data_IF_099641573831
#
_entry.id   IF_099641573831
#
_cell.length_a   1.000
_cell.length_b   1.000
_cell.length_c   1.000
_cell.angle_alpha   90.00
_cell.angle_beta   90.00
_cell.angle_gamma   90.00
#
_symmetry.space_group_name_H-M   'P 1'
#
loop_
_entity.id
_entity.type
_entity.pdbx_description
1 polymer ?
#
# COMPACT_ATOMS: atom_id res chain seq x y z
N UNK A 1 4.07 -12.28 0.23
CA UNK A 1 4.67 -12.37 0.73
C UNK A 1 6.05 -13.57 1.38
N UNK A 2 6.58 -14.11 0.30
CA UNK A 2 7.50 -15.42 0.58
C UNK A 2 8.47 -15.11 0.87
N UNK A 3 8.98 -15.75 1.99
CA UNK A 3 10.48 -15.67 2.92
C UNK A 3 11.29 -17.03 2.25
N UNK A 4 10.90 -18.17 1.53
CA UNK A 4 11.87 -18.72 1.43
C UNK A 4 11.59 -19.89 2.20
N UNK A 5 12.42 -20.83 2.17
CA UNK A 5 12.57 -21.84 2.95
C UNK A 5 13.59 -21.23 4.27
N UNK A 6 13.34 -22.12 5.23
CA UNK A 6 13.92 -21.18 6.72
C UNK A 6 15.22 -21.91 6.74
N UNK A 7 16.00 -20.90 6.57
CA UNK A 7 17.31 -21.78 6.98
C UNK A 7 17.53 -22.30 8.40
N UNK A 8 17.10 -22.59 9.03
CA UNK A 8 17.13 -23.27 10.36
C UNK A 8 16.40 -24.52 10.41
N UNK A 9 17.10 -25.74 11.16
CA UNK A 9 16.61 -26.87 11.04
C UNK A 9 15.22 -26.91 12.26
N UNK A 10 14.17 -27.25 11.61
CA UNK A 10 12.93 -27.31 12.60
C UNK A 10 12.68 -28.86 12.72
N UNK A 11 12.97 -29.62 13.69
CA UNK A 11 12.61 -30.82 14.09
C UNK A 11 11.98 -30.76 15.29
N UNK A 12 10.93 -31.48 15.16
CA UNK A 12 9.84 -31.88 16.55
C UNK A 12 10.86 -32.74 17.61
N UNK A 13 11.60 -33.71 17.48
CA UNK A 13 12.76 -34.14 18.59
C UNK A 13 13.31 -32.91 19.27
N UNK A 14 14.09 -31.82 18.46
CA UNK A 14 14.81 -30.75 19.06
C UNK A 14 13.79 -30.29 19.82
N UNK A 15 12.45 -30.10 19.33
CA UNK A 15 11.35 -29.86 20.21
C UNK A 15 11.24 -29.57 21.61
N UNK A 16 11.26 -31.49 21.66
CA UNK A 16 10.63 -32.25 22.99
C UNK A 16 12.31 -32.03 24.00
N UNK A 17 13.28 -32.35 23.64
CA UNK A 17 14.46 -31.43 24.19
C UNK A 17 14.78 -30.61 24.65
N UNK A 18 14.27 -29.35 23.97
CA UNK A 18 13.90 -28.22 24.59
C UNK A 18 13.20 -27.81 25.32
N UNK A 19 11.72 -28.86 25.91
CA UNK A 19 10.80 -28.73 26.61
C UNK A 19 11.31 -28.81 28.14
N UNK A 20 12.19 -30.23 27.49
CA UNK A 20 13.12 -30.69 28.77
C UNK A 20 14.35 -29.94 29.52
N UNK A 21 14.96 -29.51 28.66
CA UNK A 21 16.28 -28.53 29.43
C UNK A 21 15.53 -27.06 29.75
N UNK A 22 14.53 -26.49 29.47
CA UNK A 22 13.69 -25.19 29.39
C UNK A 22 13.25 -25.56 30.89
N UNK A 23 13.16 -26.65 31.79
CA UNK A 23 12.69 -27.14 33.35
C UNK A 23 14.03 -26.68 33.96
N UNK A 24 15.43 -27.22 33.33
CA UNK A 24 16.82 -26.94 33.48
C UNK A 24 17.35 -25.35 34.12
N UNK A 25 16.91 -24.84 33.07
CA UNK A 25 17.75 -23.73 32.85
C UNK A 25 16.92 -22.73 31.70
N UNK A 26 16.66 -21.47 32.24
CA UNK A 26 16.29 -20.45 31.23
C UNK A 26 17.34 -20.42 30.21
N UNK A 27 17.04 -20.48 29.12
CA UNK A 27 17.32 -19.78 27.62
C UNK A 27 17.60 -18.43 26.94
N UNK A 28 16.31 -18.47 27.42
CA UNK A 28 15.97 -16.64 27.07
C UNK A 28 15.56 -16.75 25.28
N UNK A 29 15.04 -18.27 25.11
CA UNK A 29 14.36 -18.01 23.30
C UNK A 29 13.24 -17.51 22.89
N UNK A 30 12.37 -17.30 23.83
CA UNK A 30 11.39 -16.37 24.03
C UNK A 30 11.75 -14.69 24.21
N UNK A 31 12.51 -14.47 24.77
CA UNK A 31 13.10 -12.95 24.29
C UNK A 31 13.49 -12.88 23.03
N UNK A 32 14.33 -13.55 22.66
CA UNK A 32 14.88 -14.16 21.27
C UNK A 32 13.39 -13.79 19.84
N UNK A 33 12.62 -15.09 20.62
CA UNK A 33 11.32 -14.75 19.67
C UNK A 33 10.64 -13.87 19.44
N UNK A 34 10.43 -12.98 20.26
CA UNK A 34 9.92 -11.64 20.47
C UNK A 34 10.15 -10.86 19.96
N UNK A 35 11.88 -10.36 19.57
CA UNK A 35 12.66 -10.06 19.07
C UNK A 35 12.23 -9.90 17.46
N UNK A 36 12.40 -11.32 16.96
CA UNK A 36 12.54 -11.86 15.95
C UNK A 36 10.72 -11.31 15.15
N UNK A 37 10.07 -11.44 16.21
CA UNK A 37 8.44 -11.48 15.91
C UNK A 37 8.22 -9.89 15.86
N UNK A 38 8.69 -8.95 16.76
CA UNK A 38 8.61 -7.58 16.09
C UNK A 38 9.23 -6.99 15.15
N UNK A 39 10.28 -7.41 14.68
CA UNK A 39 10.95 -7.49 14.00
C UNK A 39 10.69 -7.28 12.44
N UNK A 40 10.10 -8.70 12.75
CA UNK A 40 8.67 -8.62 11.39
C UNK A 40 7.24 -8.42 10.93
N UNK A 41 6.85 -8.03 12.21
CA UNK A 41 5.40 -7.14 12.50
C UNK A 41 6.16 -5.64 11.93
N UNK A 42 7.05 -5.31 12.25
CA UNK A 42 7.43 -3.70 12.07
C UNK A 42 7.77 -3.75 10.45
N UNK A 43 8.54 -4.97 9.46
CA UNK A 43 8.54 -4.51 8.44
C UNK A 43 6.99 -4.84 7.58
N UNK A 44 6.06 -5.87 7.87
CA UNK A 44 4.60 -5.58 8.00
C UNK A 44 4.12 -4.42 7.54
N UNK A 45 4.05 -3.52 8.98
CA UNK A 45 3.32 -2.25 8.87
C UNK A 45 4.24 -1.59 8.06
N UNK A 46 5.92 -1.07 8.28
CA UNK A 46 5.76 -0.07 7.17
C UNK A 46 5.41 -0.35 5.88
N UNK A 47 5.66 -1.32 4.99
CA UNK A 47 5.74 -1.85 3.47
C UNK A 47 3.29 -1.91 3.87
N UNK A 48 3.01 -2.21 4.62
CA UNK A 48 1.25 -1.48 4.31
C UNK A 48 1.09 -0.41 4.75
N UNK A 49 2.10 0.49 5.51
CA UNK A 49 1.99 2.01 5.45
C UNK A 49 2.47 2.59 4.12
N UNK A 50 3.56 2.47 3.27
CA UNK A 50 3.77 2.69 1.95
C UNK A 50 2.79 2.26 0.59
N UNK A 51 2.22 1.17 0.93
CA UNK A 51 0.57 0.53 -0.06
C UNK A 51 -0.57 1.72 0.55
N UNK A 52 -0.19 1.68 1.46
CA UNK A 52 -1.46 2.93 1.97
C UNK A 52 -1.10 4.76 0.99
N UNK A 53 0.10 4.89 1.60
CA UNK A 53 0.71 6.30 0.64
C UNK A 53 0.48 5.71 -0.45
N UNK A 54 0.92 5.32 -0.94
CA UNK A 54 1.03 4.75 -2.81
C UNK A 54 -0.24 5.00 -3.33
N UNK A 55 -1.42 4.15 -2.47
CA UNK A 55 -2.68 4.42 -2.88
C UNK A 55 -3.46 6.15 -3.03
N UNK A 56 -3.02 6.18 -1.58
CA UNK A 56 -3.24 8.06 -1.55
C UNK A 56 -2.91 8.80 -2.43
N UNK A 57 -1.62 8.94 -2.86
CA UNK A 57 -0.64 9.36 -3.48
C UNK A 57 -1.78 9.08 -5.07
N UNK A 58 -1.99 8.02 -5.43
CA UNK A 58 -2.82 7.65 -7.05
C UNK A 58 -4.11 8.39 -6.92
N UNK A 59 -4.52 8.53 -5.81
CA UNK A 59 -5.90 8.83 -5.59
C UNK A 59 -5.82 10.48 -5.76
N UNK A 60 -5.27 11.07 -5.05
CA UNK A 60 -4.84 12.13 -5.31
C UNK A 60 -4.58 12.82 -6.38
N UNK A 61 -3.59 12.49 -6.81
CA UNK A 61 -3.07 12.45 -7.96
C UNK A 61 -4.14 12.79 -9.22
N UNK A 62 -4.86 11.74 -9.42
CA UNK A 62 -5.92 11.46 -10.39
C UNK A 62 -7.31 12.24 -9.86
N UNK A 63 -7.76 12.67 -8.52
CA UNK A 63 -8.56 13.76 -8.27
C UNK A 63 -8.60 15.03 -8.21
N UNK A 64 -6.99 15.41 -8.41
CA UNK A 64 -6.74 17.14 -8.69
C UNK A 64 -6.80 17.07 -10.17
N UNK A 65 -5.91 16.31 -11.31
CA UNK A 65 -6.14 16.66 -12.38
C UNK A 65 -7.30 16.72 -12.86
N UNK A 66 -8.75 15.46 -12.87
CA UNK A 66 -9.82 15.16 -13.22
C UNK A 66 -10.62 16.39 -12.39
N UNK A 67 -10.38 17.40 -11.29
CA UNK A 67 -11.14 18.35 -10.73
C UNK A 67 -10.72 19.68 -11.63
N UNK A 68 -9.67 19.57 -12.11
CA UNK A 68 -9.08 21.17 -13.01
C UNK A 68 -9.72 21.13 -14.42
N UNK A 69 -9.76 19.81 -14.76
CA UNK A 69 -10.14 19.46 -16.05
C UNK A 69 -11.76 19.66 -16.29
N UNK A 70 -12.47 19.02 -14.76
CA UNK A 70 -13.85 19.41 -14.89
C UNK A 70 -14.61 20.88 -14.30
N UNK A 71 -13.23 21.38 -13.65
CA UNK A 71 -13.42 23.07 -13.42
C UNK A 71 -12.87 24.02 -14.96
N UNK A 72 -12.33 23.35 -15.84
CA UNK A 72 -12.14 23.99 -17.09
C UNK A 72 -13.42 24.08 -18.14
N UNK A 73 -13.93 22.90 -17.64
CA UNK A 73 -15.28 22.62 -18.79
C UNK A 73 -16.66 23.33 -18.08
N UNK A 74 -16.95 23.60 -16.55
CA UNK A 74 -17.70 24.60 -16.16
C UNK A 74 -17.29 26.22 -16.41
N UNK A 75 -15.97 26.82 -16.26
CA UNK A 75 -15.45 28.46 -16.31
C UNK A 75 -15.51 28.20 -18.05
N UNK A 76 -16.01 27.31 -19.06
CA UNK A 76 -16.43 27.21 -20.73
C UNK A 76 -18.12 27.63 -20.37
N UNK A 77 -18.35 26.66 -19.71
CA UNK A 77 -20.35 26.55 -20.00
C UNK A 77 -20.39 27.89 -19.38
N UNK A 78 -19.78 28.69 -18.00
CA UNK A 78 -20.29 30.10 -17.75
C UNK A 78 -20.16 30.86 -18.52
N UNK A 79 -19.00 31.06 -19.10
CA UNK A 79 -18.48 31.86 -20.20
C UNK A 79 -19.71 31.76 -21.27
N UNK A 80 -19.66 30.74 -21.87
CA UNK A 80 -21.10 30.42 -22.88
C UNK A 80 -22.26 30.74 -22.46
N UNK A 81 -22.85 30.92 -20.90
CA UNK A 81 -24.30 31.14 -20.40
C UNK A 81 -23.98 32.64 -20.80
N UNK A 82 -22.80 33.52 -20.28
CA UNK A 82 -22.67 34.75 -20.33
C UNK A 82 -22.70 35.71 -21.72
N UNK A 83 -21.94 34.81 -22.30
CA UNK A 83 -22.61 35.59 -23.98
C UNK A 83 -23.42 35.38 -24.95
N UNK A 84 -24.16 34.20 -23.73
CA UNK A 84 -25.71 33.87 -24.92
C UNK A 84 -26.68 35.04 -24.46
N UNK A 85 -26.64 34.62 -22.69
CA UNK A 85 -27.32 36.20 -22.12
C UNK A 85 -27.59 37.95 -22.80
N UNK A 86 -26.21 37.88 -23.38
CA UNK A 86 -25.60 38.84 -23.96
C UNK A 86 -26.15 39.12 -25.50
N UNK A 87 -26.01 38.35 -26.01
CA UNK A 87 -26.37 38.20 -27.40
C UNK A 87 -27.83 37.84 -27.75
N UNK A 88 -28.74 37.75 -26.95
CA UNK A 88 -30.20 37.72 -26.62
C UNK A 88 -30.71 39.22 -26.61
N UNK A 89 -29.88 39.77 -25.51
CA UNK A 89 -30.14 41.33 -25.27
C UNK A 89 -30.22 42.19 -26.32
N UNK A 90 -29.27 41.50 -27.16
CA UNK A 90 -28.57 42.88 -28.36
C UNK A 90 -29.25 42.49 -29.44
N UNK A 91 -30.26 40.86 -29.01
CA UNK A 91 -31.14 40.34 -30.06
C UNK A 91 -32.42 41.25 -30.04
N UNK A 92 -33.08 41.36 -28.68
CA UNK A 92 -34.17 42.23 -28.35
C UNK A 92 -34.25 43.62 -28.65
N UNK A 93 -32.99 44.22 -28.75
CA UNK A 93 -32.45 45.74 -29.13
C UNK A 93 -32.55 45.36 -30.61
N UNK A 94 -32.84 44.48 -31.19
CA UNK A 94 -32.38 45.04 -32.97
C UNK A 94 -31.18 44.79 -33.51
N UNK A 95 -30.24 44.97 -32.71
CA UNK A 95 -28.68 44.98 -33.66
C UNK A 95 -28.39 43.06 -33.71
N UNK A 96 -28.87 43.28 -34.52
CA UNK A 96 -28.57 41.99 -35.54
C UNK A 96 -27.35 41.40 -35.86
N UNK A 97 -26.46 42.53 -36.34
CA UNK A 97 -25.12 41.97 -36.85
C UNK A 97 -24.15 42.16 -36.12
N UNK A 98 -24.29 42.71 -34.63
CA UNK A 98 -23.29 42.30 -33.53
C UNK A 98 -24.06 41.31 -32.81
N UNK A 99 -25.18 41.02 -32.33
CA UNK A 99 -26.04 39.49 -32.08
C UNK A 99 -24.92 38.20 -32.67
N UNK A 100 -25.25 38.26 -34.28
CA UNK A 100 -24.44 37.20 -34.65
C UNK A 100 -23.62 37.07 -34.78
N UNK A 101 -21.97 38.28 -34.81
CA UNK A 101 -21.03 37.83 -34.78
C UNK A 101 -20.88 37.20 -33.08
N UNK A 102 -21.77 37.71 -31.86
CA UNK A 102 -21.53 37.15 -30.57
C UNK A 102 -21.85 35.49 -30.57
N UNK A 103 -22.65 34.94 -31.44
CA UNK A 103 -23.41 34.20 -31.70
C UNK A 103 -22.47 33.22 -32.48
N UNK A 104 -21.57 33.69 -33.43
CA UNK A 104 -20.35 33.02 -34.15
C UNK A 104 -19.59 32.42 -32.81
N UNK A 105 -18.91 33.53 -32.10
CA UNK A 105 -18.06 33.29 -30.87
C UNK A 105 -18.62 32.55 -30.32
N UNK A 106 -19.70 31.95 -29.61
CA UNK A 106 -20.69 31.33 -28.60
C UNK A 106 -20.34 29.81 -29.39
N UNK A 107 -20.47 29.46 -30.54
CA UNK A 107 -20.28 28.17 -31.81
C UNK A 107 -18.35 27.58 -31.56
N UNK A 108 -17.59 29.06 -32.11
CA UNK A 108 -16.44 28.60 -31.43
C UNK A 108 -15.88 27.84 -30.08
N UNK A 109 -16.69 28.82 -28.72
CA UNK A 109 -16.70 28.06 -27.60
C UNK A 109 -17.65 27.12 -27.48
N UNK A 110 -18.66 26.75 -27.91
CA UNK A 110 -19.32 25.27 -27.74
C UNK A 110 -18.20 23.89 -28.70
N UNK A 111 -17.59 24.68 -29.75
CA UNK A 111 -16.98 23.91 -30.00
C UNK A 111 -15.55 23.30 -29.37
N UNK A 112 -14.85 24.14 -28.13
CA UNK A 112 -13.91 24.22 -27.38
C UNK A 112 -14.21 23.43 -26.06
N UNK A 113 -15.89 23.65 -25.85
CA UNK A 113 -15.87 22.77 -24.56
C UNK A 113 -16.60 21.32 -24.92
N UNK A 114 -16.72 20.92 -26.06
CA UNK A 114 -17.36 19.93 -26.76
C UNK A 114 -15.48 19.49 -26.62
N UNK A 115 -14.39 19.62 -27.13
CA UNK A 115 -13.00 19.28 -27.67
C UNK A 115 -12.86 18.78 -25.67
N UNK A 116 -13.01 19.88 -24.76
CA UNK A 116 -12.57 19.72 -23.55
C UNK A 116 -13.56 18.79 -22.81
N UNK A 117 -14.81 18.52 -22.98
CA UNK A 117 -15.58 17.60 -22.80
C UNK A 117 -14.57 16.16 -23.06
N UNK A 118 -14.36 16.03 -23.81
CA UNK A 118 -14.05 14.89 -24.43
C UNK A 118 -12.59 14.44 -24.18
N UNK A 119 -11.66 15.79 -24.05
CA UNK A 119 -10.63 15.34 -23.44
C UNK A 119 -11.00 14.82 -21.85
N UNK A 120 -11.39 15.73 -20.80
CA UNK A 120 -12.07 15.11 -19.67
C UNK A 120 -12.36 13.93 -19.15
N UNK A 121 -13.16 13.31 -20.35
CA UNK A 121 -13.94 12.17 -20.39
C UNK A 121 -12.71 11.14 -20.91
N UNK A 122 -12.08 11.10 -21.39
CA UNK A 122 -11.24 10.55 -21.97
C UNK A 122 -9.47 10.48 -20.88
N UNK A 123 -9.61 11.73 -20.64
CA UNK A 123 -8.84 11.76 -19.06
C UNK A 123 -9.14 10.88 -17.52
N UNK A 124 -10.16 10.12 -17.86
CA UNK A 124 -10.79 9.59 -16.82
C UNK A 124 -10.59 8.15 -17.48
N UNK A 125 -9.22 7.14 -17.06
CA UNK A 125 -8.82 5.97 -17.64
C UNK A 125 -10.21 5.17 -16.77
N UNK A 126 -10.21 4.30 -17.08
CA UNK A 126 -11.35 3.07 -16.86
C UNK A 126 -10.26 2.34 -15.67
N UNK A 127 -9.06 2.12 -15.95
CA UNK A 127 -7.83 1.73 -14.94
C UNK A 127 -7.80 2.27 -13.42
N UNK A 128 -7.85 3.43 -13.64
CA UNK A 128 -7.65 4.22 -12.63
C UNK A 128 -8.67 4.55 -11.49
N UNK A 129 -9.83 4.22 -12.24
CA UNK A 129 -11.03 3.71 -11.09
C UNK A 129 -11.25 2.76 -10.55
N UNK A 130 -10.27 1.60 -10.85
CA UNK A 130 -10.04 0.50 -10.42
C UNK A 130 -9.49 0.28 -9.31
N UNK A 131 -8.24 1.69 -9.06
CA UNK A 131 -7.23 1.55 -8.17
C UNK A 131 -7.64 2.39 -7.15
N UNK A 132 -8.85 3.25 -7.24
CA UNK A 132 -9.72 4.26 -6.44
C UNK A 132 -10.55 2.92 -5.60
N UNK A 133 -10.92 1.60 -5.67
CA UNK A 133 -11.77 0.78 -5.20
C UNK A 133 -11.11 0.03 -4.42
N UNK A 134 -9.62 -0.33 -4.49
CA UNK A 134 -9.06 -0.65 -3.77
C UNK A 134 -8.73 0.31 -2.10
N UNK A 135 -8.86 -0.85 -0.89
CA UNK A 135 -8.04 -0.90 -0.01
C UNK A 135 -7.06 -1.65 0.83
N UNK A 136 -6.18 -1.18 1.69
CA UNK A 136 -5.28 -2.41 2.25
C UNK A 136 -5.49 -3.11 3.46
N UNK A 137 -5.87 -4.40 3.50
CA UNK A 137 -5.83 -4.37 4.57
C UNK A 137 -4.75 -4.39 5.86
N UNK A 138 -5.13 -4.32 6.66
CA UNK A 138 -4.05 -4.12 7.68
C UNK A 138 -3.25 -5.13 8.42
N UNK A 139 -3.68 -6.00 8.30
CA UNK A 139 -3.14 -7.62 8.62
C UNK A 139 -2.01 -8.24 7.76
N UNK A 140 -2.56 -8.37 6.69
CA UNK A 140 -1.84 -9.02 5.76
C UNK A 140 -0.81 -8.25 4.08
N UNK A 141 -1.42 -6.93 4.15
CA UNK A 141 -1.03 -5.96 3.37
C UNK A 141 -1.74 -6.03 1.57
N UNK A 142 -2.51 -6.56 1.83
CA UNK A 142 -3.16 -6.96 0.28
C UNK A 142 -3.79 -6.07 0.43
N UNK A 143 -4.10 -6.07 -1.05
CA UNK A 143 -5.64 -5.38 -1.60
C UNK A 143 -6.20 -5.41 -1.54
N UNK A 144 -7.33 -5.36 -1.08
CA UNK A 144 -9.22 -5.71 -1.27
C UNK A 144 -10.26 -4.68 -2.39
N UNK A 145 -10.95 -4.89 -2.25
CA UNK A 145 -11.62 -4.86 -3.49
C UNK A 145 -13.29 -3.55 -2.00
N UNK A 146 -13.30 -2.53 -2.56
CA UNK A 146 -14.28 -2.15 -1.09
C UNK A 146 -15.52 -2.67 -1.54
N UNK A 147 -15.69 -3.08 -2.93
CA UNK A 147 -17.03 -3.55 -3.34
C UNK A 147 -16.94 -4.98 -3.86
N UNK A 148 -15.87 -5.84 -2.89
CA UNK A 148 -15.78 -7.20 -3.45
C UNK A 148 -17.07 -7.54 -2.61
N UNK A 149 -17.65 -8.70 -2.89
CA UNK A 149 -18.55 -9.75 -2.52
C UNK A 149 -18.18 -10.24 -1.42
N UNK A 150 -18.94 -10.48 0.36
CA UNK A 150 -18.76 -11.32 1.25
C UNK A 150 -18.25 -12.37 1.19
N UNK A 151 -18.41 -13.28 0.16
CA UNK A 151 -17.72 -14.43 -0.45
C UNK A 151 -16.26 -14.35 -0.36
N UNK A 152 -15.60 -13.31 -0.89
CA UNK A 152 -14.20 -13.11 -1.47
C UNK A 152 -13.69 -12.60 -0.25
N UNK A 153 -14.43 -11.47 0.32
CA UNK A 153 -13.77 -11.33 1.26
C UNK A 153 -13.37 -12.56 2.48
N UNK A 154 -14.45 -13.00 2.88
CA UNK A 154 -14.31 -14.69 3.48
C UNK A 154 -12.97 -15.21 3.32
N UNK A 155 -12.89 -15.48 2.27
CA UNK A 155 -11.46 -16.44 1.31
C UNK A 155 -10.26 -15.98 1.33
N UNK A 156 -10.51 -14.00 1.98
CA UNK A 156 -9.31 -13.50 2.19
C UNK A 156 -9.27 -13.65 3.64
N UNK A 157 -9.93 -13.61 4.37
CA UNK A 157 -10.16 -13.37 5.94
C UNK A 157 -9.75 -15.20 6.23
N UNK A 158 -10.20 -15.93 5.67
CA UNK A 158 -10.03 -17.38 6.08
C UNK A 158 -8.79 -17.98 5.35
N UNK A 159 -7.87 -17.01 4.62
CA UNK A 159 -6.71 -17.34 3.85
C UNK A 159 -5.46 -17.75 4.66
N UNK A 160 -4.27 -18.17 4.66
CA UNK A 160 -3.36 -18.45 5.38
C UNK A 160 -2.60 -17.59 5.82
N UNK A 161 -2.53 -16.43 4.30
CA UNK A 161 -1.65 -15.53 4.72
C UNK A 161 -2.46 -14.72 6.21
N UNK A 162 -3.81 -14.48 5.97
CA UNK A 162 -4.17 -13.54 6.80
C UNK A 162 -4.67 -14.11 8.25
N UNK A 163 -4.71 -15.39 8.44
CA UNK A 163 -4.46 -16.12 9.88
C UNK A 163 -3.22 -16.70 10.10
N UNK A 164 -2.72 -16.77 9.43
CA UNK A 164 -0.81 -16.51 9.74
C UNK A 164 -0.16 -14.69 10.44
N UNK A 165 -0.91 -13.92 9.99
CA UNK A 165 -0.40 -12.41 10.17
C UNK A 165 -1.42 -12.51 11.79
N UNK A 166 -2.51 -12.73 11.52
CA UNK A 166 -2.89 -13.01 12.90
C UNK A 166 -2.56 -13.38 13.95
N UNK A 167 -2.46 -15.06 14.01
CA UNK A 167 -1.38 -15.67 14.60
C UNK A 167 -0.43 -14.86 15.29
N UNK A 168 0.35 -14.55 14.34
CA UNK A 168 1.60 -13.73 14.50
C UNK A 168 1.57 -12.58 15.92
N UNK A 169 0.96 -12.23 15.12
CA UNK A 169 0.17 -10.95 16.01
C UNK A 169 -0.17 -10.55 17.57
N UNK A 170 -0.96 -12.10 17.55
CA UNK A 170 -1.57 -12.50 18.37
C UNK A 170 -0.63 -12.83 19.61
N UNK A 171 0.20 -13.88 19.15
CA UNK A 171 2.13 -14.67 19.70
C UNK A 171 2.31 -13.74 20.19
N UNK A 172 3.12 -12.61 19.10
CA UNK A 172 3.67 -11.03 19.82
C UNK A 172 2.94 -10.53 21.60
N UNK A 173 1.71 -10.18 21.41
CA UNK A 173 1.20 -10.00 22.46
C UNK A 173 1.31 -10.51 23.81
N UNK A 174 1.51 -12.14 23.31
CA UNK A 174 1.57 -13.23 24.61
C UNK A 174 2.45 -12.74 24.94
N UNK A 175 3.70 -13.13 23.88
CA UNK A 175 5.15 -12.50 24.13
C UNK A 175 5.94 -11.54 25.00
N UNK A 176 5.00 -10.38 24.57
CA UNK A 176 5.28 -9.30 25.43
C UNK A 176 5.06 -8.72 26.54
N UNK A 177 4.42 -9.28 27.26
CA UNK A 177 3.33 -9.88 28.53
C UNK A 177 4.33 -10.80 29.31
N UNK A 178 5.30 -12.17 29.01
CA UNK A 178 6.10 -12.96 29.69
C UNK A 178 7.65 -12.54 29.22
N UNK A 179 7.95 -12.14 28.11
CA UNK A 179 9.38 -11.75 27.90
C UNK A 179 9.70 -10.40 27.73
N UNK A 180 8.60 -9.29 28.11
CA UNK A 180 8.43 -8.17 28.13
C UNK A 180 9.51 -7.86 29.18
N UNK A 181 9.18 -8.50 30.29
CA UNK A 181 9.84 -7.91 32.00
C UNK A 181 11.17 -8.41 31.68
N UNK A 182 11.46 -9.41 31.40
CA UNK A 182 12.60 -10.65 31.15
C UNK A 182 13.67 -9.48 30.40
N UNK A 183 12.99 -9.34 29.17
CA UNK A 183 14.04 -8.53 28.13
C UNK A 183 14.56 -7.53 28.96
N UNK A 184 13.75 -6.65 29.92
CA UNK A 184 14.24 -5.19 30.78
C UNK A 184 14.99 -5.46 31.98
N UNK A 185 14.77 -6.90 32.28
CA UNK A 185 16.54 -7.52 33.26
C UNK A 185 17.63 -7.56 32.83
N UNK A 186 17.06 -8.54 31.25
CA UNK A 186 18.53 -8.65 30.82
C UNK A 186 19.46 -7.27 30.43
N UNK A 187 18.19 -6.62 30.02
CA UNK A 187 19.03 -4.92 29.54
C UNK A 187 19.65 -4.43 30.79
N UNK A 188 19.22 -4.31 31.84
CA UNK A 188 19.50 -3.96 32.98
C UNK A 188 20.79 -4.53 33.60
N UNK A 189 20.88 -5.77 33.27
CA UNK A 189 22.00 -6.68 33.92
C UNK A 189 23.19 -6.30 33.45
N UNK A 190 23.37 -5.79 32.15
CA UNK A 190 24.55 -5.88 31.20
C UNK A 190 24.97 -7.19 30.51
N UNK A 191 24.34 -8.06 30.74
CA UNK A 191 24.93 -9.06 29.55
C UNK A 191 24.20 -8.87 27.45
N UNK A 192 23.72 -7.87 28.01
CA UNK A 192 23.28 -7.52 26.79
C UNK A 192 24.35 -7.66 25.69
N UNK A 193 24.93 -7.23 25.98
CA UNK A 193 26.93 -7.20 24.68
C UNK A 193 26.79 -8.76 24.13
N UNK A 194 26.85 -9.35 25.07
CA UNK A 194 27.02 -11.05 24.20
C UNK A 194 26.07 -11.43 23.59
N UNK A 195 24.85 -11.12 23.90
CA UNK A 195 23.61 -11.73 23.07
C UNK A 195 22.89 -10.80 21.70
N UNK A 196 23.58 -9.94 21.84
CA UNK A 196 22.79 -8.82 20.74
C UNK A 196 24.15 -9.48 19.36
N UNK A 197 25.07 -9.74 19.61
CA UNK A 197 25.75 -10.05 18.78
C UNK A 197 25.56 -11.76 18.16
N UNK A 198 24.72 -12.76 18.79
CA UNK A 198 24.26 -13.13 18.51
C UNK A 198 22.81 -13.08 17.79
N UNK A 199 22.21 -12.13 18.00
CA UNK A 199 20.89 -11.87 17.70
C UNK A 199 20.39 -11.85 16.45
N UNK A 200 21.93 -10.15 16.54
CA UNK A 200 22.33 -9.66 15.09
C UNK A 200 22.40 -10.51 14.03
N UNK A 201 22.73 -11.97 14.12
CA UNK A 201 23.36 -12.93 13.09
C UNK A 201 22.42 -14.11 12.78
N UNK A 202 21.00 -13.76 13.50
CA UNK A 202 19.66 -14.40 13.27
C UNK A 202 18.58 -13.97 12.17
N UNK A 203 19.05 -12.49 12.66
CA UNK A 203 17.57 -11.75 11.60
C UNK A 203 18.77 -11.69 10.33
N UNK A 204 17.64 -11.93 9.20
CA UNK A 204 17.75 -12.41 8.10
C UNK A 204 16.98 -10.70 7.59
N UNK A 205 17.20 -9.80 7.53
CA UNK A 205 15.65 -8.90 7.72
C UNK A 205 15.70 -8.58 6.22
N UNK A 206 14.53 -8.39 5.28
CA UNK A 206 14.04 -8.34 3.93
C UNK A 206 14.83 -7.39 3.18
N UNK A 207 15.68 -6.56 3.46
CA UNK A 207 16.72 -6.04 2.84
C UNK A 207 18.02 -6.93 2.40
N UNK A 208 18.05 -7.71 3.28
CA UNK A 208 19.37 -8.48 2.81
C UNK A 208 18.76 -10.07 2.02
N UNK A 209 17.43 -10.23 2.15
CA UNK A 209 17.24 -10.98 1.41
C UNK A 209 16.41 -10.78 -0.08
N UNK A 210 16.41 -9.39 -0.19
CA UNK A 210 16.84 -8.65 -1.47
C UNK A 210 17.33 -8.48 -2.08
N UNK A 211 19.31 -8.29 -1.27
CA UNK A 211 20.08 -8.45 -1.66
C UNK A 211 20.89 -9.43 -2.11
N UNK A 212 20.34 -10.88 -1.50
CA UNK A 212 21.01 -12.13 -1.95
C UNK A 212 19.91 -12.47 -2.98
N UNK A 213 18.70 -12.40 -3.26
CA UNK A 213 18.24 -12.75 -4.43
C UNK A 213 18.77 -11.75 -5.54
N UNK A 214 19.00 -10.94 -5.61
CA UNK A 214 19.76 -9.87 -6.78
C UNK A 214 20.97 -10.39 -7.24
N UNK A 215 21.24 -10.77 -6.01
CA UNK A 215 23.19 -11.40 -6.09
C UNK A 215 23.13 -13.12 -6.72
N UNK A 216 22.13 -13.52 -6.48
CA UNK A 216 21.67 -15.25 -7.28
C UNK A 216 21.09 -15.33 -8.58
N UNK A 217 20.62 -13.89 -9.09
CA UNK A 217 20.13 -13.52 -10.42
C UNK A 217 21.39 -13.13 -11.19
N UNK A 218 22.42 -12.21 -10.59
CA UNK A 218 23.66 -11.89 -11.48
C UNK A 218 24.50 -13.47 -11.57
N UNK A 219 24.12 -13.98 -11.02
CA UNK A 219 25.24 -15.23 -10.76
C UNK A 219 24.52 -16.71 -11.93
N UNK A 220 22.99 -16.44 -12.51
CA UNK A 220 23.08 -16.93 -13.16
C UNK A 220 23.00 -16.79 -14.88
N UNK A 221 22.51 -14.97 -14.82
CA UNK A 221 23.21 -14.86 -16.53
C UNK A 221 24.36 -14.99 -16.86
N UNK A 222 25.60 -15.02 -15.90
CA UNK A 222 26.69 -15.19 -16.03
C UNK A 222 27.22 -16.79 -16.45
N UNK A 223 26.32 -17.81 -16.25
CA UNK A 223 26.68 -19.01 -16.65
C UNK A 223 25.78 -19.31 -18.48
N UNK A 224 24.99 -18.48 -18.56
CA UNK A 224 23.97 -18.26 -20.02
C UNK A 224 24.93 -17.65 -20.75
N UNK A 225 25.84 -17.16 -20.55
CA UNK A 225 26.71 -16.25 -21.35
C UNK A 225 28.28 -16.72 -22.20
N UNK A 226 28.06 -18.32 -21.42
CA UNK A 226 29.28 -19.31 -22.02
C UNK A 226 29.68 -20.19 -23.14
#
# INVERSE_FOLDING_TARGET
MDLGECPKVHDLALRADYENASKNKDYYYDVDAMEHLQAFIADCDRRTEAAKKRLAETQEELTAEVAAKANAVHELAEEIGKKLAKAEALGEAGQVEESMKLMSEIEELRSEKTRAEQEYRSSIPASTYQQQKLRVCEVCSAYLGIHDNDIRLADHFGGKLHLGFLAIREKLAELEKTAGPRQKELRKTGRDRDHEDRSRSRYVGGRELDRRSRALARSRDRKDTK
#
